data_IF_313625092894
#
_entry.id   IF_313625092894
#
_cell.length_a   1.000
_cell.length_b   1.000
_cell.length_c   1.000
_cell.angle_alpha   90.00
_cell.angle_beta   90.00
_cell.angle_gamma   90.00
#
_symmetry.space_group_name_H-M   'P 1'
#
loop_
_entity.id
_entity.type
_entity.pdbx_description
1 polymer ?
#
# COMPACT_ATOMS: atom_id res chain seq x y z
N UNK A 1 41.91 51.76 -15.83
CA UNK A 1 41.87 50.95 -15.96
C UNK A 1 41.68 50.23 -14.40
N UNK A 2 40.33 49.59 -14.05
CA UNK A 2 39.88 48.76 -12.92
C UNK A 2 38.91 47.47 -13.08
N UNK A 3 39.59 46.45 -13.28
CA UNK A 3 38.97 45.39 -12.96
C UNK A 3 37.71 44.86 -12.49
N UNK A 4 36.41 44.55 -12.68
CA UNK A 4 35.40 44.39 -11.54
C UNK A 4 35.51 42.95 -11.98
N UNK A 5 35.40 42.47 -10.73
CA UNK A 5 35.55 40.76 -10.40
C UNK A 5 34.07 40.18 -10.13
N UNK A 6 33.16 39.77 -10.96
CA UNK A 6 31.73 39.07 -11.04
C UNK A 6 32.22 37.78 -9.87
N UNK A 7 31.29 37.74 -8.66
CA UNK A 7 31.42 36.99 -7.58
C UNK A 7 30.05 36.49 -7.73
N UNK A 8 30.17 35.10 -8.47
CA UNK A 8 28.97 34.03 -8.49
C UNK A 8 28.37 33.62 -6.69
N UNK A 9 27.23 33.90 -6.88
CA UNK A 9 26.81 33.65 -5.25
C UNK A 9 26.75 31.54 -5.33
N UNK A 10 27.43 31.12 -4.34
CA UNK A 10 27.21 30.09 -3.80
C UNK A 10 25.45 30.14 -3.01
N UNK A 11 25.14 28.24 -3.30
CA UNK A 11 23.78 27.75 -2.89
C UNK A 11 23.77 27.67 -1.61
N UNK A 12 24.37 27.56 -0.52
CA UNK A 12 24.65 26.61 0.50
C UNK A 12 24.38 28.00 1.72
N UNK A 13 22.92 29.04 1.61
CA UNK A 13 22.83 29.61 2.64
C UNK A 13 21.72 29.88 2.95
N UNK A 14 20.89 28.89 2.41
CA UNK A 14 19.06 28.86 2.60
C UNK A 14 18.93 28.07 3.94
N UNK A 15 19.48 27.57 4.79
CA UNK A 15 19.48 27.57 6.30
C UNK A 15 19.67 27.96 7.42
N UNK A 16 19.85 29.55 7.04
CA UNK A 16 19.38 30.47 8.05
C UNK A 16 18.90 31.58 8.44
N UNK A 17 17.98 31.55 6.99
CA UNK A 17 17.08 32.67 7.16
C UNK A 17 15.48 32.17 7.85
N UNK A 18 15.58 31.05 8.40
CA UNK A 18 14.15 30.38 9.11
C UNK A 18 14.31 30.35 10.72
N UNK A 19 15.23 30.83 11.43
CA UNK A 19 15.07 30.89 12.70
C UNK A 19 15.60 32.24 13.36
N UNK A 20 14.10 33.26 12.76
CA UNK A 20 13.79 34.26 13.26
C UNK A 20 12.90 34.66 13.87
N UNK A 21 11.31 33.91 13.42
CA UNK A 21 10.38 33.91 13.98
C UNK A 21 10.13 33.19 15.01
N UNK A 22 9.98 33.41 16.19
CA UNK A 22 9.37 33.04 17.71
C UNK A 22 8.65 32.49 17.69
N UNK A 23 7.98 31.24 17.75
CA UNK A 23 6.90 31.14 18.52
C UNK A 23 6.55 29.31 18.07
N UNK A 24 6.57 28.70 19.77
CA UNK A 24 6.13 27.76 19.84
C UNK A 24 4.68 27.08 19.24
N UNK A 25 5.05 26.21 18.12
CA UNK A 25 4.04 25.53 17.33
C UNK A 25 4.46 24.43 16.26
N UNK A 26 5.86 24.11 16.03
CA UNK A 26 5.65 22.60 15.38
C UNK A 26 5.17 21.37 15.56
N UNK A 27 4.99 21.11 16.36
CA UNK A 27 4.49 19.67 16.83
C UNK A 27 2.86 19.19 16.19
N UNK A 28 2.45 20.09 15.95
CA UNK A 28 0.86 19.91 15.44
C UNK A 28 0.82 19.94 13.88
N UNK A 29 1.76 20.56 12.96
CA UNK A 29 1.79 20.66 11.79
C UNK A 29 2.25 19.27 11.53
N UNK A 30 2.86 18.58 11.83
CA UNK A 30 3.72 17.42 11.33
C UNK A 30 2.77 15.85 11.98
N UNK A 31 1.87 16.23 12.77
CA UNK A 31 0.49 15.28 13.36
C UNK A 31 -0.70 15.24 12.31
N UNK A 32 -1.13 16.85 11.28
CA UNK A 32 -2.49 16.83 10.36
C UNK A 32 -1.38 16.53 9.35
N UNK A 33 -0.19 16.46 9.07
CA UNK A 33 0.87 16.19 7.93
C UNK A 33 0.24 14.27 7.73
N UNK A 34 0.69 13.53 8.97
CA UNK A 34 0.60 11.75 8.87
C UNK A 34 -0.59 11.44 8.76
N UNK A 35 -2.07 12.03 9.30
CA UNK A 35 -3.20 11.56 9.12
C UNK A 35 -3.59 11.82 7.48
N UNK A 36 -3.45 12.88 6.85
CA UNK A 36 -4.22 13.02 5.74
C UNK A 36 -2.77 12.41 4.98
N UNK A 37 -1.65 11.81 4.71
CA UNK A 37 -1.21 10.83 4.24
C UNK A 37 -1.66 9.32 4.41
N UNK A 38 -2.31 9.20 5.34
CA UNK A 38 -2.72 7.91 5.87
C UNK A 38 -4.03 7.53 5.04
N UNK A 39 -5.18 8.67 4.89
CA UNK A 39 -6.16 8.36 4.12
C UNK A 39 -5.69 8.35 2.50
N UNK A 40 -4.56 9.04 2.27
CA UNK A 40 -4.33 8.91 0.79
C UNK A 40 -3.24 7.73 0.83
N UNK A 41 -2.33 7.18 2.15
CA UNK A 41 -1.83 6.32 1.65
C UNK A 41 -1.82 4.79 1.42
N UNK A 42 -3.17 4.49 2.18
CA UNK A 42 -3.67 3.22 1.37
C UNK A 42 -3.63 3.03 -0.07
N UNK A 43 -4.51 4.35 -0.44
CA UNK A 43 -4.53 4.44 -2.25
C UNK A 43 -3.59 4.81 -2.92
N UNK A 44 -2.67 4.84 -2.24
CA UNK A 44 -0.40 4.95 -2.54
C UNK A 44 -0.35 3.57 -2.64
N UNK A 45 -0.82 3.11 -1.80
CA UNK A 45 0.22 1.50 -1.66
C UNK A 45 -0.61 0.50 -2.86
N UNK A 46 -1.23 0.93 -3.33
CA UNK A 46 -2.29 0.39 -5.28
C UNK A 46 -1.28 0.95 -6.26
N UNK A 47 -0.19 1.82 -5.98
CA UNK A 47 0.40 2.89 -6.48
C UNK A 47 2.00 3.30 -6.59
N UNK A 48 2.26 2.37 -5.81
CA UNK A 48 3.86 2.81 -5.49
C UNK A 48 4.24 2.40 -7.25
N UNK A 49 4.69 3.46 -8.25
CA UNK A 49 5.38 3.36 -9.51
C UNK A 49 6.59 4.27 -9.14
N UNK A 50 7.76 3.55 -9.38
CA UNK A 50 9.06 4.48 -9.51
C UNK A 50 8.95 5.78 -10.07
N UNK A 51 9.82 6.95 -9.46
CA UNK A 51 9.98 8.27 -10.23
C UNK A 51 10.79 7.96 -11.24
N UNK A 52 10.21 8.56 -12.62
CA UNK A 52 10.55 8.90 -14.03
C UNK A 52 10.64 10.43 -14.06
N UNK A 53 11.84 11.07 -14.28
CA UNK A 53 12.23 12.16 -14.66
C UNK A 53 11.06 12.76 -15.72
N UNK A 54 10.27 13.86 -15.51
CA UNK A 54 9.68 14.17 -16.90
C UNK A 54 10.72 15.43 -17.56
N UNK A 55 10.49 14.79 -18.71
CA UNK A 55 11.15 16.07 -19.90
C UNK A 55 9.82 16.70 -20.22
N UNK A 56 9.82 18.50 -20.81
CA UNK A 56 8.72 19.29 -20.71
C UNK A 56 8.69 19.41 -22.12
N UNK A 57 6.88 19.02 -22.30
CA UNK A 57 6.57 19.58 -23.92
C UNK A 57 5.92 21.34 -23.42
N UNK A 58 6.33 21.50 -24.79
CA UNK A 58 6.02 22.99 -24.68
C UNK A 58 4.75 23.08 -25.63
N UNK A 59 3.69 23.47 -25.34
CA UNK A 59 2.49 23.79 -25.95
C UNK A 59 2.11 23.96 -27.48
N UNK A 60 1.39 23.23 -27.91
CA UNK A 60 0.28 23.37 -29.47
C UNK A 60 -1.08 23.59 -29.52
N UNK A 61 -1.23 24.51 -29.57
CA UNK A 61 -2.84 24.09 -29.48
C UNK A 61 -3.29 23.77 -30.84
N UNK A 62 -4.27 23.12 -31.05
CA UNK A 62 -5.04 22.42 -32.19
C UNK A 62 -6.84 22.21 -31.87
N UNK A 63 -7.34 22.86 -32.17
CA UNK A 63 -8.93 22.66 -32.06
C UNK A 63 -9.51 21.47 -32.30
N UNK A 64 -10.05 20.65 -32.41
CA UNK A 64 -11.11 19.73 -32.83
C UNK A 64 -11.44 18.30 -32.47
N UNK A 65 -12.68 18.10 -32.31
CA UNK A 65 -12.70 16.42 -31.81
C UNK A 65 -13.05 16.04 -32.84
N UNK A 66 -11.62 14.92 -32.77
CA UNK A 66 -11.27 13.71 -33.99
C UNK A 66 -10.94 12.63 -32.86
N UNK A 67 -11.99 11.59 -32.72
CA UNK A 67 -11.19 10.15 -32.56
C UNK A 67 -10.16 10.18 -33.67
N UNK A 68 -9.16 10.26 -33.64
CA UNK A 68 -7.87 9.81 -33.68
C UNK A 68 -7.98 8.41 -33.72
N UNK A 69 -7.97 7.48 -34.69
CA UNK A 69 -7.43 6.13 -34.65
C UNK A 69 -6.05 6.34 -34.77
N UNK A 70 -5.44 6.46 -33.45
CA UNK A 70 -3.75 6.57 -33.82
C UNK A 70 -3.20 5.00 -35.15
N UNK A 71 -2.99 5.46 -36.27
CA UNK A 71 -2.36 4.11 -36.86
C UNK A 71 -1.47 4.08 -36.75
N UNK A 72 -1.16 2.38 -36.48
CA UNK A 72 0.11 2.16 -36.35
C UNK A 72 1.48 2.41 -36.83
N UNK A 73 1.05 2.69 -37.94
CA UNK A 73 2.27 3.53 -38.76
C UNK A 73 2.71 4.93 -39.12
N UNK A 74 1.48 5.84 -37.62
CA UNK A 74 2.07 7.43 -37.47
C UNK A 74 3.27 7.22 -37.27
N UNK A 75 3.95 8.42 -38.42
CA UNK A 75 5.47 8.82 -37.97
C UNK A 75 5.56 9.64 -36.38
N UNK A 76 6.59 9.31 -35.91
CA UNK A 76 6.69 10.08 -34.29
C UNK A 76 7.52 11.22 -34.76
N UNK A 77 8.48 10.22 -35.45
CA UNK A 77 10.14 11.24 -35.46
C UNK A 77 10.86 10.59 -36.48
N UNK A 78 12.08 10.96 -36.95
CA UNK A 78 12.65 11.16 -38.36
C UNK A 78 14.04 11.74 -37.73
N UNK A 79 14.80 10.63 -37.66
CA UNK A 79 16.85 10.96 -37.56
C UNK A 79 16.85 10.80 -38.81
N UNK A 80 17.48 11.37 -39.75
CA UNK A 80 18.25 10.60 -41.29
C UNK A 80 16.94 10.20 -42.17
N UNK A 81 17.52 9.05 -42.13
CA UNK A 81 16.81 7.97 -43.23
C UNK A 81 15.82 6.60 -42.57
N UNK A 82 15.89 7.42 -41.06
CA UNK A 82 15.38 6.77 -39.97
C UNK A 82 14.28 7.33 -39.36
N UNK A 83 13.05 6.07 -39.64
CA UNK A 83 11.19 6.41 -39.28
C UNK A 83 11.41 5.83 -37.90
N UNK A 84 11.00 7.07 -36.95
CA UNK A 84 10.52 6.12 -35.37
C UNK A 84 8.61 6.38 -35.48
N UNK A 85 7.92 4.82 -35.04
CA UNK A 85 6.74 5.01 -35.76
C UNK A 85 6.12 5.05 -33.90
N UNK A 86 5.09 5.44 -34.59
CA UNK A 86 4.33 4.89 -33.02
C UNK A 86 4.09 3.75 -32.51
N UNK A 87 4.00 2.60 -33.29
CA UNK A 87 4.63 1.51 -33.10
C UNK A 87 5.64 1.07 -32.03
N UNK A 88 7.12 1.72 -32.39
CA UNK A 88 8.37 1.29 -31.82
C UNK A 88 8.44 2.04 -30.65
N UNK A 89 7.60 3.33 -30.27
CA UNK A 89 7.57 3.71 -29.31
C UNK A 89 6.74 3.13 -28.01
N UNK A 90 5.47 2.70 -28.49
CA UNK A 90 4.25 1.69 -27.80
C UNK A 90 5.24 0.92 -27.56
N UNK A 91 5.77 -0.17 -28.20
CA UNK A 91 6.75 -1.55 -27.24
C UNK A 91 7.52 -1.32 -27.04
N UNK A 92 8.32 0.20 -26.95
CA UNK A 92 9.61 0.47 -25.97
C UNK A 92 8.41 0.41 -24.30
N UNK A 93 7.28 1.38 -24.38
CA UNK A 93 6.49 2.19 -23.34
C UNK A 93 5.85 0.67 -22.14
N UNK A 94 5.52 -0.32 -23.64
CA UNK A 94 4.81 -1.25 -22.90
C UNK A 94 5.94 -2.19 -22.22
N UNK A 95 7.29 -2.59 -22.85
CA UNK A 95 8.22 -3.17 -22.49
C UNK A 95 8.73 -2.77 -21.04
N UNK A 96 8.80 -1.32 -21.05
CA UNK A 96 9.25 -0.74 -19.49
C UNK A 96 8.02 -0.37 -18.40
N UNK A 97 6.92 -0.07 -19.04
CA UNK A 97 6.29 0.41 -17.81
C UNK A 97 4.51 -0.52 -18.23
N UNK A 98 4.24 -1.37 -18.87
CA UNK A 98 2.97 -2.35 -19.33
C UNK A 98 2.63 -2.85 -18.26
N UNK A 99 3.48 -3.77 -17.33
CA UNK A 99 2.99 -3.85 -16.35
C UNK A 99 2.20 -3.16 -15.40
N UNK A 100 2.88 -2.23 -15.04
CA UNK A 100 2.05 -1.50 -13.91
C UNK A 100 1.11 -0.32 -14.46
N UNK A 101 1.14 0.59 -15.98
CA UNK A 101 0.28 0.62 -16.73
C UNK A 101 -0.84 -0.37 -16.62
N UNK A 102 -0.52 -1.34 -16.95
CA UNK A 102 -1.87 -2.44 -17.00
C UNK A 102 -2.06 -2.96 -15.68
N UNK A 103 -1.72 -3.12 -14.89
CA UNK A 103 -2.21 -3.25 -13.43
C UNK A 103 -3.37 -2.06 -13.01
N UNK A 104 -3.06 -0.89 -13.38
CA UNK A 104 -3.79 -0.26 -12.86
C UNK A 104 -5.30 -0.18 -13.78
N UNK A 105 -5.21 -0.39 -15.04
CA UNK A 105 -6.19 -0.43 -15.86
C UNK A 105 -6.92 -1.56 -15.43
N UNK A 106 -6.53 -2.95 -15.43
CA UNK A 106 -7.16 -3.47 -14.72
C UNK A 106 -7.78 -3.56 -13.40
N UNK A 107 -7.48 -2.79 -12.40
CA UNK A 107 -8.33 -2.52 -11.00
C UNK A 107 -9.20 -1.45 -11.42
N UNK A 108 -8.76 -0.46 -12.09
CA UNK A 108 -9.92 0.32 -12.86
C UNK A 108 -11.49 -0.13 -13.46
N UNK A 109 -10.97 -1.44 -14.26
CA UNK A 109 -11.95 -2.03 -15.41
C UNK A 109 -13.31 -2.54 -13.61
N UNK A 110 -12.45 -3.72 -13.15
CA UNK A 110 -12.71 -4.66 -12.08
C UNK A 110 -13.98 -3.41 -11.41
N UNK A 111 -13.57 -2.40 -11.08
CA UNK A 111 -14.45 -1.01 -10.28
C UNK A 111 -15.13 -1.00 -10.83
N UNK A 112 -15.19 -0.80 -12.89
CA UNK A 112 -15.95 0.02 -13.77
C UNK A 112 -17.45 -1.12 -13.33
N UNK A 113 -16.62 -2.79 -13.33
CA UNK A 113 -17.83 -3.47 -14.29
C UNK A 113 -18.47 -4.03 -12.42
N UNK A 114 -17.89 -4.39 -11.08
CA UNK A 114 -18.56 -4.21 -9.73
C UNK A 114 -19.87 -2.93 -10.05
N UNK A 115 -19.21 -1.26 -10.04
CA UNK A 115 -20.50 -0.76 -10.34
C UNK A 115 -21.53 -0.83 -11.19
N UNK A 116 -21.39 -1.48 -12.27
CA UNK A 116 -22.06 -1.76 -13.60
C UNK A 116 -23.76 -2.44 -12.41
N UNK A 117 -23.02 -3.74 -12.65
CA UNK A 117 -23.66 -4.95 -11.79
C UNK A 117 -24.42 -4.21 -10.80
N UNK A 118 -23.73 -3.46 -10.14
CA UNK A 118 -24.97 -2.59 -9.09
C UNK A 118 -25.58 -2.23 -8.75
N UNK A 119 -25.44 -1.25 -10.46
CA UNK A 119 -26.24 0.01 -10.66
C UNK A 119 -25.90 1.21 -10.04
N UNK A 120 -24.22 0.92 -9.65
CA UNK A 120 -23.87 2.49 -9.07
C UNK A 120 -23.64 3.35 -9.74
N UNK A 121 -23.43 5.11 -10.10
CA UNK A 121 -22.55 5.52 -10.62
C UNK A 121 -22.23 6.67 -10.11
N UNK A 122 -20.53 7.17 -10.92
CA UNK A 122 -19.87 8.15 -9.96
C UNK A 122 -20.01 9.26 -11.21
N UNK A 123 -20.54 10.45 -10.93
CA UNK A 123 -20.80 11.88 -11.82
C UNK A 123 -19.79 12.56 -11.58
N UNK A 124 -19.00 13.19 -12.86
CA UNK A 124 -18.32 14.42 -12.96
C UNK A 124 -18.18 15.26 -11.96
N UNK A 125 -19.45 15.87 -11.24
CA UNK A 125 -19.79 16.65 -10.37
C UNK A 125 -19.19 16.29 -9.04
N UNK A 126 -19.50 14.69 -9.00
CA UNK A 126 -19.10 14.21 -7.38
C UNK A 126 -17.80 14.37 -7.91
N UNK A 127 -16.75 14.22 -8.35
CA UNK A 127 -15.42 14.11 -8.63
C UNK A 127 -14.78 15.24 -8.29
N UNK A 128 -15.18 16.54 -9.36
CA UNK A 128 -15.06 17.51 -9.05
C UNK A 128 -15.24 18.29 -7.54
N UNK A 129 -15.95 18.06 -6.64
CA UNK A 129 -16.67 18.27 -5.33
C UNK A 129 -15.66 17.60 -4.33
N UNK A 130 -15.19 16.21 -4.52
CA UNK A 130 -14.26 15.70 -3.82
C UNK A 130 -12.72 16.19 -3.86
N UNK A 131 -12.53 16.53 -5.70
CA UNK A 131 -11.14 17.08 -5.60
C UNK A 131 -11.08 18.71 -4.41
N UNK A 132 -12.02 19.27 -5.03
CA UNK A 132 -12.33 20.38 -3.94
C UNK A 132 -12.50 20.30 -2.32
N UNK A 133 -12.68 19.39 -1.83
CA UNK A 133 -12.88 18.96 -0.29
C UNK A 133 -11.35 18.33 -0.21
N UNK A 134 -10.63 17.58 -0.65
CA UNK A 134 -9.33 17.50 -0.09
C UNK A 134 -8.95 19.08 -0.46
N UNK A 135 -8.73 19.30 -1.53
CA UNK A 135 -7.79 20.74 -1.25
C UNK A 135 -7.63 21.57 -0.19
N UNK A 136 -9.36 21.72 0.27
CA UNK A 136 -9.97 22.75 1.36
C UNK A 136 -8.95 22.33 2.48
N UNK A 137 -8.85 20.67 2.44
CA UNK A 137 -8.84 20.24 4.36
C UNK A 137 -6.86 20.74 3.77
N UNK A 138 -6.32 20.63 3.11
CA UNK A 138 -5.28 21.39 2.26
C UNK A 138 -4.82 22.97 2.63
N UNK A 139 -6.09 23.32 2.40
CA UNK A 139 -6.15 24.81 2.58
C UNK A 139 -6.09 25.49 0.78
N UNK A 140 -5.94 24.59 0.39
CA UNK A 140 -5.81 25.42 -1.12
C UNK A 140 -7.08 25.31 -1.76
N UNK A 141 -6.87 26.03 -2.73
CA UNK A 141 -7.63 25.91 -4.47
C UNK A 141 -7.62 24.85 -5.35
N UNK A 142 -8.46 24.31 -5.98
CA UNK A 142 -8.30 23.36 -6.80
C UNK A 142 -7.39 23.21 -7.91
N UNK A 143 -7.16 24.39 -8.44
CA UNK A 143 -5.83 24.97 -9.13
C UNK A 143 -4.78 24.89 -8.87
N UNK A 144 -4.45 25.63 -7.60
CA UNK A 144 -3.00 25.08 -6.40
C UNK A 144 -3.02 23.61 -6.44
N UNK A 145 -3.92 23.06 -5.88
CA UNK A 145 -3.60 21.40 -5.84
C UNK A 145 -3.35 20.86 -6.99
N UNK A 146 -3.96 21.11 -8.13
CA UNK A 146 -3.67 20.60 -9.44
C UNK A 146 -1.87 20.70 -9.55
N UNK A 147 -1.93 22.16 -9.64
CA UNK A 147 -0.06 22.07 -10.01
C UNK A 147 0.46 21.55 -8.78
N UNK A 148 0.48 21.70 -7.83
CA UNK A 148 1.02 20.80 -6.69
C UNK A 148 1.27 19.26 -6.98
N UNK A 149 0.20 18.72 -7.29
CA UNK A 149 0.24 17.35 -7.73
C UNK A 149 1.16 17.34 -9.16
N UNK A 150 0.81 18.08 -9.99
CA UNK A 150 1.95 18.40 -11.85
C UNK A 150 3.46 18.08 -11.01
N UNK A 151 3.64 18.80 -10.32
CA UNK A 151 4.64 19.47 -10.02
C UNK A 151 5.79 18.02 -9.14
N UNK A 152 4.99 17.92 -8.03
CA UNK A 152 5.52 16.76 -7.05
C UNK A 152 5.12 15.46 -7.58
N UNK A 153 4.44 14.90 -8.36
CA UNK A 153 3.84 13.54 -8.47
C UNK A 153 3.92 13.39 -10.17
N UNK A 154 3.89 14.19 -10.84
CA UNK A 154 3.76 13.73 -12.34
C UNK A 154 2.29 13.77 -12.91
N UNK A 155 1.50 13.70 -12.06
CA UNK A 155 -0.11 13.53 -12.27
C UNK A 155 -0.26 15.07 -12.60
N UNK A 156 -1.36 14.48 -14.12
CA UNK A 156 -2.16 15.74 -14.83
C UNK A 156 -3.65 16.16 -14.06
N UNK A 157 -4.37 16.74 -14.08
CA UNK A 157 -5.36 17.20 -13.52
C UNK A 157 -6.24 15.52 -13.98
N UNK A 158 -6.89 15.27 -15.25
CA UNK A 158 -7.20 14.11 -15.86
C UNK A 158 -6.95 12.85 -15.25
N UNK A 159 -5.83 12.70 -15.24
CA UNK A 159 -5.07 11.61 -14.42
C UNK A 159 -5.60 11.36 -12.86
N UNK A 160 -5.46 12.22 -12.25
CA UNK A 160 -5.97 12.12 -10.78
C UNK A 160 -7.81 12.30 -10.74
N UNK A 161 -8.25 12.58 -11.25
CA UNK A 161 -9.46 12.60 -11.33
C UNK A 161 -10.03 11.23 -11.98
N UNK A 162 -9.34 10.62 -13.03
CA UNK A 162 -9.68 9.38 -13.39
C UNK A 162 -8.86 8.27 -12.66
N UNK A 163 -7.72 8.07 -12.18
CA UNK A 163 -7.15 6.83 -11.26
C UNK A 163 -6.98 7.17 -10.28
N UNK A 164 -7.37 8.05 -9.53
CA UNK A 164 -7.47 8.08 -7.79
C UNK A 164 -8.74 8.34 -7.44
N UNK A 165 -9.37 9.85 -7.82
CA UNK A 165 -10.44 10.20 -7.03
C UNK A 165 -11.99 9.49 -8.04
N UNK A 166 -11.68 9.01 -8.93
CA UNK A 166 -13.31 8.74 -9.48
C UNK A 166 -13.30 7.27 -8.66
N UNK A 167 -12.13 6.05 -8.62
CA UNK A 167 -12.11 4.32 -8.12
C UNK A 167 -12.27 5.26 -6.76
N UNK A 168 -11.91 6.11 -6.05
CA UNK A 168 -11.94 6.10 -4.47
C UNK A 168 -13.52 6.29 -4.59
N UNK A 169 -14.53 6.99 -4.86
CA UNK A 169 -15.45 7.63 -4.70
C UNK A 169 -16.40 6.27 -5.22
N UNK A 170 -16.00 5.07 -6.66
CA UNK A 170 -16.55 4.28 -6.67
C UNK A 170 -16.56 3.14 -5.18
N UNK A 171 -15.17 2.95 -5.24
CA UNK A 171 -15.04 1.86 -4.18
C UNK A 171 -16.34 2.02 -2.59
N UNK A 172 -15.84 3.62 -2.30
CA UNK A 172 -16.88 4.13 -1.12
C UNK A 172 -18.10 3.86 -1.66
N UNK A 173 -18.93 4.13 -2.64
CA UNK A 173 -20.49 3.68 -2.94
C UNK A 173 -21.03 2.52 -2.70
N UNK A 174 -19.65 1.58 -3.57
CA UNK A 174 -19.78 0.30 -3.38
C UNK A 174 -19.90 -0.53 -2.34
N UNK A 175 -18.93 0.17 -0.79
CA UNK A 175 -18.74 -0.45 0.21
C UNK A 175 -20.16 0.32 1.24
N UNK A 176 -21.00 1.34 0.85
CA UNK A 176 -22.09 1.66 1.37
C UNK A 176 -21.99 2.34 2.11
N UNK A 177 -22.70 3.59 3.01
CA UNK A 177 -22.43 3.78 4.54
C UNK A 177 -22.72 3.35 5.78
N UNK A 178 -23.43 2.14 5.84
CA UNK A 178 -23.29 1.03 7.04
C UNK A 178 -22.11 0.95 7.61
N UNK A 179 -21.74 2.12 8.31
CA UNK A 179 -20.59 1.90 8.85
C UNK A 179 -21.14 1.90 10.70
N UNK A 180 -20.82 0.83 11.42
CA UNK A 180 -21.21 0.40 12.69
C UNK A 180 -20.23 1.02 13.53
N UNK A 181 -19.59 1.75 14.48
CA UNK A 181 -19.32 1.89 15.82
C UNK A 181 -19.55 1.29 17.07
N UNK A 182 -18.49 0.38 17.38
CA UNK A 182 -19.43 -0.22 18.83
C UNK A 182 -18.72 0.66 19.80
N UNK A 183 -19.58 0.31 21.17
CA UNK A 183 -18.89 0.77 22.24
C UNK A 183 -17.26 -0.03 22.58
N UNK A 184 -17.09 -0.87 22.23
CA UNK A 184 -15.76 -1.77 22.19
C UNK A 184 -14.55 -1.29 21.08
N UNK A 185 -15.19 -0.74 20.06
CA UNK A 185 -14.32 -0.07 19.11
C UNK A 185 -14.01 1.71 19.83
N UNK A 186 -14.95 2.03 20.25
CA UNK A 186 -14.45 3.20 21.30
C UNK A 186 -13.06 2.87 21.91
N UNK A 187 -13.75 2.15 23.28
CA UNK A 187 -13.14 1.25 24.56
C UNK A 187 -11.78 1.82 23.70
N UNK A 188 -11.55 0.45 22.31
CA UNK A 188 -9.90 -0.09 21.88
C UNK A 188 -9.51 1.09 21.24
N UNK A 189 -9.73 1.97 20.57
CA UNK A 189 -9.42 2.91 19.59
C UNK A 189 -9.14 4.27 20.88
N UNK A 190 -9.46 4.66 22.04
CA UNK A 190 -9.07 5.30 22.84
C UNK A 190 -7.78 4.86 23.97
N UNK A 191 -7.48 3.92 24.40
CA UNK A 191 -6.63 2.59 24.93
C UNK A 191 -5.50 2.94 23.91
N UNK A 192 -5.74 2.53 23.12
CA UNK A 192 -4.89 2.57 21.66
C UNK A 192 -3.94 4.25 21.71
N UNK A 193 -5.12 4.95 21.67
CA UNK A 193 -4.18 6.74 21.26
C UNK A 193 -3.77 7.47 22.49
N UNK A 194 -4.19 7.32 23.12
CA UNK A 194 -4.77 8.04 24.81
C UNK A 194 -4.51 7.06 25.83
N UNK A 195 -4.03 5.62 25.98
CA UNK A 195 -4.14 4.87 27.41
C UNK A 195 -2.46 5.43 27.66
N UNK A 196 -2.34 4.44 28.52
CA UNK A 196 -0.64 4.10 28.99
C UNK A 196 -0.31 3.37 28.31
N UNK A 197 0.85 3.70 28.04
CA UNK A 197 2.04 3.26 27.29
C UNK A 197 3.80 2.82 27.95
N UNK A 198 3.84 1.77 27.43
CA UNK A 198 5.20 1.10 28.24
C UNK A 198 6.64 1.49 27.61
N UNK A 199 7.44 1.91 28.20
CA UNK A 199 8.76 2.29 27.85
C UNK A 199 9.38 1.01 27.73
N UNK A 200 10.36 1.19 26.53
CA UNK A 200 11.00 -1.01 26.69
C UNK A 200 11.62 -0.42 25.87
N UNK A 201 13.01 -1.49 26.11
CA UNK A 201 13.87 -1.72 25.40
C UNK A 201 13.39 -3.17 24.74
N UNK A 202 13.98 -3.22 23.40
CA UNK A 202 13.52 -4.33 22.64
C UNK A 202 14.65 -5.20 21.98
N UNK A 203 14.63 -6.48 22.51
CA UNK A 203 16.18 -7.56 21.85
C UNK A 203 14.79 -8.28 20.32
N UNK A 204 15.18 -8.42 19.39
CA UNK A 204 14.38 -9.37 18.71
C UNK A 204 15.48 -10.06 18.05
N UNK A 205 14.84 -11.19 18.10
CA UNK A 205 15.63 -12.67 17.62
C UNK A 205 15.19 -14.04 16.73
N UNK A 206 15.45 -14.83 15.83
CA UNK A 206 14.92 -15.54 14.90
C UNK A 206 14.82 -16.98 15.71
N UNK A 207 15.25 -17.16 16.06
CA UNK A 207 15.48 -18.62 17.07
C UNK A 207 15.72 -18.87 18.68
N UNK A 208 14.94 -20.04 18.93
CA UNK A 208 14.31 -19.71 20.61
C UNK A 208 15.71 -19.92 21.22
N UNK A 209 16.46 -20.83 21.01
CA UNK A 209 17.80 -21.12 21.88
C UNK A 209 18.94 -19.64 21.59
N UNK A 210 18.90 -19.16 20.61
CA UNK A 210 19.55 -17.80 21.08
C UNK A 210 19.09 -16.76 21.62
N UNK A 211 17.57 -16.76 21.98
CA UNK A 211 16.69 -15.90 22.62
C UNK A 211 16.73 -16.62 24.11
N UNK A 212 16.66 -17.50 24.66
CA UNK A 212 17.37 -17.81 25.62
C UNK A 212 18.64 -17.98 26.46
N UNK A 213 19.75 -17.81 25.43
CA UNK A 213 20.96 -17.78 26.04
C UNK A 213 21.28 -16.17 26.26
N UNK A 214 20.25 -15.07 25.26
CA UNK A 214 20.33 -13.69 25.17
C UNK A 214 19.99 -13.27 26.36
N UNK A 215 18.93 -13.85 26.62
CA UNK A 215 18.17 -13.89 27.91
C UNK A 215 18.77 -14.09 29.12
N UNK A 216 19.81 -15.35 28.93
CA UNK A 216 20.69 -15.49 30.84
C UNK A 216 21.57 -14.58 30.88
N UNK A 217 21.92 -14.00 29.27
CA UNK A 217 22.99 -12.99 29.44
C UNK A 217 22.33 -11.83 30.16
N UNK A 218 20.88 -11.28 29.87
CA UNK A 218 20.64 -10.20 30.33
C UNK A 218 20.34 -10.27 31.49
N UNK A 219 19.41 -11.60 32.37
CA UNK A 219 18.87 -11.75 33.60
C UNK A 219 20.18 -12.26 34.24
N UNK A 220 20.83 -13.22 34.24
CA UNK A 220 21.83 -14.07 35.07
C UNK A 220 22.70 -13.23 35.11
N UNK A 221 23.53 -13.06 33.96
CA UNK A 221 24.75 -12.18 34.25
C UNK A 221 24.85 -10.52 34.42
N UNK A 222 23.70 -10.42 34.42
CA UNK A 222 23.46 -8.71 34.24
C UNK A 222 24.33 -8.32 33.51
N UNK A 223 24.30 -8.83 32.06
CA UNK A 223 25.05 -8.06 30.72
C UNK A 223 23.89 -6.52 30.48
N UNK A 224 24.46 -5.91 30.06
CA UNK A 224 24.12 -4.13 29.76
C UNK A 224 23.23 -4.57 28.34
N UNK A 225 21.83 -4.38 28.46
CA UNK A 225 20.98 -4.68 27.45
C UNK A 225 21.03 -4.07 26.19
N UNK A 226 21.35 -2.63 26.54
CA UNK A 226 21.44 -2.25 24.85
C UNK A 226 22.53 -2.75 24.64
N UNK A 227 23.52 -2.84 24.82
CA UNK A 227 24.88 -3.79 24.26
C UNK A 227 24.25 -5.15 23.43
N UNK A 228 23.90 -6.02 24.26
CA UNK A 228 23.37 -6.99 23.80
C UNK A 228 22.03 -6.98 22.54
N UNK A 229 21.35 -5.93 22.61
CA UNK A 229 20.65 -5.43 21.56
C UNK A 229 21.47 -5.42 20.26
N UNK A 230 22.63 -4.31 20.02
CA UNK A 230 23.12 -4.05 19.35
C UNK A 230 24.25 -5.00 18.72
N UNK A 231 24.35 -6.30 19.39
CA UNK A 231 24.72 -7.29 18.84
C UNK A 231 24.07 -8.70 18.48
N UNK A 232 22.84 -8.56 18.97
CA UNK A 232 21.84 -9.96 18.91
C UNK A 232 20.68 -9.61 17.86
N UNK A 233 20.11 -8.15 17.80
CA UNK A 233 18.85 -7.72 17.49
C UNK A 233 18.60 -7.69 16.15
N UNK A 234 17.91 -8.73 15.78
CA UNK A 234 17.45 -8.92 14.01
C UNK A 234 16.87 -7.59 13.40
N UNK A 235 16.24 -6.99 14.61
CA UNK A 235 15.23 -6.21 13.99
C UNK A 235 16.15 -4.83 13.89
N UNK A 236 16.91 -4.40 12.45
CA UNK A 236 17.69 -3.57 12.54
C UNK A 236 17.70 -1.59 13.22
N UNK A 237 16.32 -1.53 13.45
CA UNK A 237 16.16 -0.47 14.16
C UNK A 237 16.64 -0.14 15.93
N UNK A 238 15.62 -1.38 16.61
CA UNK A 238 16.72 -1.43 17.80
C UNK A 238 18.07 -1.93 17.91
N UNK A 239 18.24 -2.33 16.90
CA UNK A 239 19.73 -2.69 17.36
C UNK A 239 20.55 -1.19 16.89
N UNK A 240 19.94 -0.97 16.01
CA UNK A 240 21.20 0.48 15.98
C UNK A 240 20.81 1.53 16.89
N UNK A 241 19.85 1.49 17.99
CA UNK A 241 19.59 2.07 19.04
C UNK A 241 19.76 1.56 20.23
N UNK A 242 20.44 0.39 20.12
CA UNK A 242 20.80 -0.58 21.42
C UNK A 242 19.41 -0.91 22.37
N UNK A 243 18.06 -1.47 21.46
CA UNK A 243 17.23 -1.97 22.15
C UNK A 243 15.92 -0.70 21.66
N UNK A 244 16.35 0.52 21.67
CA UNK A 244 15.19 1.90 22.05
C UNK A 244 13.97 1.46 21.30
N UNK A 245 12.98 1.54 21.32
CA UNK A 245 11.38 1.36 20.81
C UNK A 245 10.49 2.28 21.28
N UNK A 246 9.57 3.06 20.32
CA UNK A 246 8.68 3.59 20.15
C UNK A 246 8.06 3.28 21.58
N UNK A 247 7.70 4.00 22.46
CA UNK A 247 6.48 2.79 23.53
C UNK A 247 5.56 2.10 22.97
N UNK A 248 5.27 0.89 23.93
CA UNK A 248 4.45 0.20 23.57
C UNK A 248 2.94 0.79 23.70
N UNK A 249 2.32 0.18 23.12
CA UNK A 249 0.78 1.25 23.51
C UNK A 249 -0.37 -0.67 22.83
N UNK A 250 -1.52 -0.22 24.27
CA UNK A 250 -2.26 -1.13 23.83
C UNK A 250 -2.97 -1.20 22.25
N UNK A 251 -3.17 -2.72 21.79
CA UNK A 251 -4.01 -2.73 20.68
C UNK A 251 -2.96 -2.37 19.69
N UNK A 252 -1.91 -2.46 19.62
CA UNK A 252 -0.99 -2.27 18.33
C UNK A 252 0.59 -3.27 18.49
N UNK A 253 -0.05 -3.95 17.24
CA UNK A 253 1.54 -4.94 17.29
C UNK A 253 1.41 -6.42 18.53
N UNK A 254 1.79 -7.12 18.33
CA UNK A 254 2.08 -8.66 18.95
C UNK A 254 1.22 -8.51 20.38
N UNK A 255 0.19 -9.53 20.31
CA UNK A 255 -0.45 -9.13 21.66
C UNK A 255 -0.17 -9.66 22.68
N UNK A 256 0.99 -10.88 22.32
CA UNK A 256 1.94 -10.94 23.18
C UNK A 256 2.56 -10.65 23.74
N UNK A 257 3.38 -9.43 22.79
CA UNK A 257 4.13 -8.67 23.75
C UNK A 257 3.78 -7.90 24.20
N UNK A 258 2.42 -6.99 23.84
CA UNK A 258 1.59 -6.27 24.79
C UNK A 258 1.26 -6.51 26.08
N UNK A 259 0.97 -7.90 26.66
CA UNK A 259 0.51 -8.57 27.37
C UNK A 259 1.92 -8.44 28.27
N UNK A 260 2.70 -8.83 28.10
CA UNK A 260 3.77 -9.44 28.65
C UNK A 260 4.57 -7.94 28.96
N UNK A 261 4.65 -6.81 28.25
CA UNK A 261 4.79 -5.53 28.79
C UNK A 261 4.28 -4.85 30.01
N UNK A 262 2.71 -4.69 29.64
CA UNK A 262 2.19 -4.78 30.33
C UNK A 262 1.95 -5.16 32.04
N UNK A 263 2.74 -6.17 31.91
CA UNK A 263 2.84 -6.70 33.55
C UNK A 263 4.26 -6.58 34.54
N UNK A 264 5.36 -6.09 33.28
CA UNK A 264 6.44 -6.20 33.93
C UNK A 264 6.57 -4.37 34.97
N UNK A 265 7.37 -4.76 36.05
CA UNK A 265 7.69 -3.75 36.58
C UNK A 265 9.31 -2.89 35.94
N UNK A 266 8.95 -1.34 36.39
CA UNK A 266 10.29 -0.86 36.08
C UNK A 266 11.40 -1.74 36.27
N UNK A 267 12.52 -1.71 35.40
CA UNK A 267 13.45 -2.21 35.41
C UNK A 267 13.60 -4.05 35.18
N UNK A 268 12.50 -4.26 34.66
CA UNK A 268 12.61 -6.07 35.29
C UNK A 268 12.60 -6.27 33.42
N UNK A 269 13.26 -7.31 33.28
CA UNK A 269 13.24 -8.50 31.67
C UNK A 269 12.32 -8.72 31.35
N UNK A 270 11.34 -9.57 30.79
CA UNK A 270 10.70 -10.17 30.02
C UNK A 270 11.15 -11.67 30.53
N UNK A 271 10.35 -12.39 29.96
CA UNK A 271 10.71 -13.69 29.51
C UNK A 271 10.97 -13.73 28.10
N UNK A 272 11.31 -14.66 27.25
CA UNK A 272 11.48 -15.01 26.03
C UNK A 272 10.06 -15.16 25.46
N UNK A 273 9.78 -14.12 24.50
CA UNK A 273 8.42 -13.75 24.06
C UNK A 273 8.20 -14.29 22.51
N UNK A 274 7.57 -15.34 22.34
CA UNK A 274 6.76 -15.19 20.95
C UNK A 274 6.66 -14.44 20.14
N UNK A 275 6.86 -13.53 19.61
CA UNK A 275 5.96 -12.47 18.65
C UNK A 275 5.50 -13.09 17.45
N UNK A 276 5.76 -14.17 16.87
CA UNK A 276 4.99 -14.44 15.71
C UNK A 276 6.24 -15.93 15.27
N UNK A 277 5.87 -16.23 13.96
CA UNK A 277 6.41 -17.70 13.35
C UNK A 277 8.30 -17.09 13.08
N UNK A 278 8.89 -17.49 14.07
CA UNK A 278 10.62 -17.60 14.03
C UNK A 278 10.99 -16.16 14.54
N UNK A 279 9.99 -15.49 15.15
CA UNK A 279 10.37 -14.18 15.55
C UNK A 279 10.15 -13.98 17.44
N UNK A 280 11.17 -14.12 18.27
CA UNK A 280 11.05 -14.10 19.56
C UNK A 280 11.67 -13.00 20.13
N UNK A 281 11.45 -12.44 20.97
CA UNK A 281 11.46 -11.20 22.11
C UNK A 281 11.78 -10.96 22.96
N UNK A 282 12.68 -10.05 23.52
CA UNK A 282 12.93 -10.10 25.08
C UNK A 282 12.83 -8.16 25.59
N UNK A 283 12.44 -8.21 26.53
CA UNK A 283 11.95 -6.30 26.51
C UNK A 283 12.39 -6.09 28.19
N UNK A 284 12.84 -5.34 28.16
CA UNK A 284 12.92 -4.74 29.31
C UNK A 284 12.52 -3.32 29.71
N UNK A 285 11.86 -3.64 30.22
CA UNK A 285 10.93 -2.15 30.88
C UNK A 285 11.77 -1.17 31.63
N UNK A 286 11.31 0.20 31.07
CA UNK A 286 11.63 1.50 31.07
C UNK A 286 11.18 2.64 32.42
N UNK A 287 10.12 2.39 31.51
CA UNK A 287 8.80 3.12 32.62
C UNK A 287 7.65 2.76 31.97
N UNK A 288 6.72 4.07 32.43
CA UNK A 288 5.20 4.13 32.22
C UNK A 288 4.94 5.30 32.03
N UNK A 289 4.07 5.57 30.69
CA UNK A 289 3.96 7.12 30.17
C UNK A 289 1.82 6.61 30.62
N UNK A 290 2.02 7.77 31.49
CA UNK A 290 0.28 7.57 32.12
C UNK A 290 -0.51 8.10 30.88
N UNK A 291 -1.92 8.03 31.25
CA UNK A 291 -2.80 8.45 30.44
C UNK A 291 -3.01 10.02 29.82
N UNK A 292 -2.96 10.06 28.53
CA UNK A 292 -2.53 11.71 27.94
C UNK A 292 -3.55 12.42 28.17
N UNK A 293 -5.05 12.23 27.67
CA UNK A 293 -6.37 12.74 28.34
C UNK A 293 -7.08 11.85 29.28
N UNK A 294 -8.45 12.36 29.18
CA UNK A 294 -9.36 12.02 29.66
C UNK A 294 -10.61 11.39 27.81
N UNK A 295 -11.35 10.69 28.17
CA UNK A 295 -12.16 10.08 27.10
C UNK A 295 -13.19 11.46 26.57
N UNK A 296 -13.72 12.03 27.66
CA UNK A 296 -14.31 12.92 27.15
C UNK A 296 -13.98 14.53 26.43
N UNK A 297 -12.42 14.44 26.42
CA UNK A 297 -12.11 15.73 25.93
C UNK A 297 -11.33 15.21 24.24
N UNK A 298 -11.73 13.55 24.22
CA UNK A 298 -11.11 13.74 22.94
C UNK A 298 -12.34 12.55 22.16
N UNK A 299 -13.48 12.31 22.53
CA UNK A 299 -14.24 11.35 22.38
C UNK A 299 -15.10 12.04 20.67
N UNK A 300 -14.71 13.03 20.31
CA UNK A 300 -15.18 13.31 18.93
C UNK A 300 -14.23 13.20 18.20
N UNK A 301 -12.27 13.66 18.36
CA UNK A 301 -11.92 13.29 17.68
C UNK A 301 -11.92 11.43 17.12
N UNK A 302 -11.66 10.48 18.69
CA UNK A 302 -11.68 9.14 18.12
C UNK A 302 -12.75 8.82 17.15
N UNK A 303 -13.92 9.42 17.54
CA UNK A 303 -15.51 9.19 16.88
C UNK A 303 -14.89 9.28 15.17
N UNK A 304 -14.86 10.44 14.68
CA UNK A 304 -13.97 10.51 13.66
C UNK A 304 -12.89 9.94 12.67
N UNK A 305 -11.86 9.57 14.47
CA UNK A 305 -11.19 8.31 13.47
C UNK A 305 -11.50 7.27 13.14
N UNK A 306 -12.01 6.43 13.94
CA UNK A 306 -13.03 5.48 13.99
C UNK A 306 -14.01 5.60 12.20
N UNK A 307 -14.22 6.39 12.32
CA UNK A 307 -15.32 6.90 11.20
C UNK A 307 -14.24 6.61 9.88
N UNK A 308 -13.38 6.94 9.82
CA UNK A 308 -12.24 6.83 8.84
C UNK A 308 -11.88 5.75 8.49
N UNK A 309 -11.58 4.87 9.68
CA UNK A 309 -10.72 3.71 9.65
C UNK A 309 -11.78 2.21 9.37
N UNK A 310 -12.68 2.52 10.13
CA UNK A 310 -13.89 1.56 9.52
C UNK A 310 -14.37 1.70 7.93
N UNK A 311 -14.35 3.02 7.81
CA UNK A 311 -14.77 3.32 5.90
C UNK A 311 -13.86 2.70 5.00
N UNK A 312 -12.58 2.83 5.96
CA UNK A 312 -11.08 2.56 5.14
C UNK A 312 -11.05 0.55 4.86
N UNK A 313 -11.35 0.00 6.03
CA UNK A 313 -11.28 -1.43 6.03
C UNK A 313 -12.87 -1.96 5.11
N UNK A 314 -13.61 -1.02 5.01
CA UNK A 314 -15.26 -1.56 4.43
C UNK A 314 -14.70 -1.37 3.02
N UNK A 315 -14.02 -0.84 2.07
CA UNK A 315 -14.01 0.00 0.95
C UNK A 315 -12.62 -1.08 0.70
N UNK A 316 -11.06 -1.23 1.60
CA UNK A 316 -10.59 -2.55 1.33
C UNK A 316 -10.98 -4.13 1.09
N UNK A 317 -12.50 -4.36 2.02
CA UNK A 317 -13.13 -5.50 2.04
C UNK A 317 -14.05 -5.73 1.10
N UNK A 318 -14.20 -4.27 0.58
CA UNK A 318 -15.03 -4.43 -0.63
C UNK A 318 -14.21 -4.80 -2.35
N UNK A 319 -13.52 -3.97 -1.97
CA UNK A 319 -12.39 -4.62 -2.90
C UNK A 319 -11.68 -5.57 -3.71
N UNK A 320 -11.34 -6.26 -2.41
CA UNK A 320 -10.85 -7.43 -2.19
C UNK A 320 -12.48 -8.55 -3.12
N UNK A 321 -13.20 -8.44 -2.09
CA UNK A 321 -14.30 -8.95 -2.84
C UNK A 321 -14.65 -9.42 -4.21
N UNK A 322 -14.64 -7.90 -5.11
CA UNK A 322 -14.94 -7.37 -6.33
C UNK A 322 -13.68 -8.62 -7.16
N UNK A 323 -12.43 -8.26 -6.42
CA UNK A 323 -11.11 -8.93 -7.35
C UNK A 323 -11.35 -10.48 -6.94
N UNK A 324 -11.87 -10.77 -6.30
CA UNK A 324 -12.32 -12.59 -6.57
C UNK A 324 -13.83 -12.84 -7.21
N UNK A 325 -14.61 -11.88 -7.57
CA UNK A 325 -15.86 -12.11 -8.01
C UNK A 325 -15.39 -11.81 -9.87
N UNK A 326 -14.98 -11.34 -10.26
CA UNK A 326 -14.58 -10.71 -11.43
C UNK A 326 -13.17 -11.62 -11.96
N UNK A 327 -13.15 -12.50 -12.88
CA UNK A 327 -12.29 -14.04 -13.58
C UNK A 327 -11.30 -11.89 -14.23
N UNK A 328 -10.12 -12.37 -14.19
CA UNK A 328 -9.30 -11.53 -14.97
C UNK A 328 -7.67 -12.40 -15.13
N UNK A 329 -7.83 -12.53 -17.04
CA UNK A 329 -6.90 -12.89 -17.50
C UNK A 329 -5.63 -12.01 -17.83
N UNK A 330 -4.46 -11.99 -17.02
CA UNK A 330 -3.42 -11.10 -17.33
C UNK A 330 -2.36 -11.64 -18.62
N UNK A 331 -2.27 -11.16 -19.76
CA UNK A 331 -1.56 -11.62 -20.46
C UNK A 331 0.01 -11.62 -20.54
N UNK A 332 0.23 -10.31 -19.87
CA UNK A 332 1.35 -10.05 -19.62
C UNK A 332 2.33 -10.94 -18.60
N UNK A 333 1.77 -11.11 -17.32
CA UNK A 333 2.25 -12.23 -16.27
C UNK A 333 1.96 -13.35 -16.43
N UNK A 334 0.83 -14.00 -17.43
CA UNK A 334 0.30 -15.09 -17.56
C UNK A 334 -0.57 -15.65 -16.88
N UNK A 335 -0.95 -14.92 -15.73
CA UNK A 335 -1.53 -15.09 -14.09
C UNK A 335 -3.07 -14.84 -14.43
N UNK A 336 -3.82 -15.63 -14.01
CA UNK A 336 -5.28 -15.74 -14.12
C UNK A 336 -5.78 -15.66 -12.60
N UNK A 337 -6.75 -14.57 -11.98
CA UNK A 337 -7.20 -14.45 -10.83
C UNK A 337 -8.69 -13.78 -10.65
N UNK A 338 -9.59 -14.04 -9.96
CA UNK A 338 -10.78 -13.75 -9.79
C UNK A 338 -11.95 -14.91 -10.19
N UNK A 339 -13.14 -14.94 -10.05
CA UNK A 339 -14.20 -15.62 -11.01
C UNK A 339 -14.61 -16.91 -10.35
N UNK A 340 -15.98 -17.09 -10.03
CA UNK A 340 -15.93 -18.92 -9.62
C UNK A 340 -15.74 -19.67 -10.42
N UNK A 341 -14.63 -20.25 -10.30
CA UNK A 341 -14.39 -21.56 -11.54
C UNK A 341 -15.65 -22.73 -11.59
N UNK A 342 -16.70 -22.23 -12.67
CA UNK A 342 -17.64 -23.21 -13.07
C UNK A 342 -16.73 -24.16 -13.53
N UNK A 343 -16.75 -25.65 -12.47
CA UNK A 343 -16.28 -26.73 -13.16
C UNK A 343 -16.99 -27.47 -14.72
N UNK A 344 -15.96 -26.41 -15.93
CA UNK A 344 -16.36 -26.60 -17.20
C UNK A 344 -15.25 -27.12 -17.60
N UNK A 345 -15.16 -28.64 -18.29
CA UNK A 345 -14.34 -29.26 -19.17
C UNK A 345 -13.16 -28.79 -19.18
N UNK A 346 -12.06 -29.50 -18.89
CA UNK A 346 -10.36 -29.33 -19.37
C UNK A 346 -10.84 -29.02 -21.21
N UNK A 347 -10.13 -27.97 -21.06
CA UNK A 347 -9.41 -27.36 -22.49
C UNK A 347 -8.27 -27.08 -22.28
N UNK A 348 -7.12 -27.83 -22.47
CA UNK A 348 -5.85 -27.67 -22.98
C UNK A 348 -5.58 -27.18 -24.19
N UNK A 349 -5.39 -25.73 -24.43
CA UNK A 349 -5.47 -24.84 -25.87
C UNK A 349 -3.51 -24.89 -25.79
N UNK A 350 -2.74 -25.53 -26.31
CA UNK A 350 -1.65 -25.09 -26.86
C UNK A 350 -1.64 -24.19 -27.81
N UNK A 351 -1.33 -23.04 -27.85
CA UNK A 351 -1.06 -21.70 -28.26
C UNK A 351 0.30 -21.93 -29.12
N UNK A 352 0.47 -22.02 -30.45
CA UNK A 352 1.39 -21.95 -31.41
C UNK A 352 1.62 -20.61 -31.94
N UNK A 353 2.73 -20.18 -32.01
CA UNK A 353 2.78 -18.53 -32.48
C UNK A 353 2.39 -18.58 -33.92
N UNK A 354 1.37 -18.08 -34.19
CA UNK A 354 1.44 -18.02 -35.69
C UNK A 354 0.00 -18.46 -36.20
N UNK A 355 -1.23 -17.30 -35.88
CA UNK A 355 -2.73 -17.31 -35.91
C UNK A 355 -3.24 -18.81 -36.44
N UNK A 356 -3.89 -19.61 -35.90
CA UNK A 356 -5.27 -20.20 -36.48
C UNK A 356 -5.77 -21.30 -35.75
N UNK A 357 -6.64 -20.79 -34.82
CA UNK A 357 -7.29 -22.15 -34.40
C UNK A 357 -8.25 -22.56 -34.75
N UNK A 358 -7.90 -24.34 -34.88
CA UNK A 358 -8.56 -25.16 -35.50
C UNK A 358 -8.91 -25.71 -34.52
N UNK A 359 -10.57 -25.99 -34.39
CA UNK A 359 -11.32 -27.56 -33.62
C UNK A 359 -11.24 -28.44 -33.86
N UNK A 360 -10.31 -29.62 -33.00
CA UNK A 360 -10.60 -30.77 -32.91
C UNK A 360 -11.40 -31.41 -32.13
N UNK A 361 -12.36 -32.57 -32.94
CA UNK A 361 -13.53 -32.81 -32.29
C UNK A 361 -12.75 -34.66 -31.75
N UNK A 362 -12.85 -34.72 -30.44
CA UNK A 362 -12.50 -35.63 -30.26
C UNK A 362 -13.89 -36.73 -29.89
N UNK A 363 -14.18 -37.73 -31.06
CA UNK A 363 -15.58 -38.86 -30.50
C UNK A 363 -14.74 -39.84 -29.43
N UNK A 364 -15.81 -40.21 -28.24
CA UNK A 364 -15.43 -41.03 -27.22
C UNK A 364 -15.77 -42.60 -27.86
N UNK A 365 -15.15 -43.41 -27.76
CA UNK A 365 -15.37 -44.47 -27.88
C UNK A 365 -14.85 -45.10 -26.73
N UNK A 366 -15.97 -45.93 -26.26
CA UNK A 366 -15.72 -46.98 -25.25
C UNK A 366 -15.22 -47.87 -25.52
N UNK A 367 -14.24 -48.67 -24.36
CA UNK A 367 -14.21 -50.05 -24.61
C UNK A 367 -15.20 -51.08 -23.86
N UNK A 368 -15.67 -52.10 -24.46
CA UNK A 368 -16.49 -53.35 -24.05
C UNK A 368 -15.73 -53.87 -23.41
N UNK A 369 -16.69 -54.36 -22.34
CA UNK A 369 -16.28 -55.63 -21.19
C UNK A 369 -15.81 -56.64 -21.91
N UNK A 370 -14.93 -58.05 -21.48
CA UNK A 370 -14.61 -58.69 -21.59
C UNK A 370 -14.47 -59.87 -20.23
N UNK A 371 -15.32 -60.25 -20.13
CA UNK A 371 -15.02 -61.96 -18.56
C UNK A 371 -14.70 -62.85 -19.77
N UNK A 372 -13.59 -63.40 -18.50
CA UNK A 372 -13.21 -64.97 -18.44
C UNK A 372 -11.55 -65.03 -17.47
N UNK A 373 -11.86 -65.47 -16.14
CA UNK A 373 -11.94 -66.94 -16.20
C UNK A 373 -10.72 -68.02 -15.62
N UNK A 374 -10.82 -67.87 -14.63
CA UNK A 374 -10.01 -68.83 -14.11
C UNK A 374 -8.81 -69.36 -13.34
N UNK A 375 -8.49 -69.63 -11.89
CA UNK A 375 -7.57 -70.41 -11.59
C UNK A 375 -6.80 -69.71 -10.76
N UNK A 376 -6.62 -69.68 -9.27
CA UNK A 376 -6.08 -69.90 -8.21
C UNK A 376 -4.72 -71.47 -8.47
N UNK A 377 -3.50 -71.93 -7.92
CA UNK A 377 -3.79 -72.26 -7.01
C UNK A 377 -2.24 -71.40 -5.88
N UNK A 378 -2.39 -71.90 -4.87
CA UNK A 378 -0.82 -71.67 -3.49
C UNK A 378 -0.87 -73.37 -3.46
N UNK A 379 -0.04 -73.40 -2.33
CA UNK A 379 0.97 -72.43 -1.75
C UNK A 379 2.04 -73.09 -1.40
N UNK A 380 3.31 -72.52 -1.33
CA UNK A 380 4.31 -73.00 -0.31
C UNK A 380 4.86 -71.81 0.24
#
# INVERSE_FOLDING_TARGET
MSEGTHSNPNPSNWSSRLRSLGGNKPALFIAALGVAVLSAGLTMQFFRGTDVAAEREAGRNSNGPGKARVSGSQQLAQVGDQTITYDVVAAECVKRYGEEVLEKLINRTIIQQACLKRGISVTEVEVKQEVQTIAQKFKLDPTTWYQMLQAERNLTPMQYQRDIIWPMLALRKLAGDAIVITDEDRTKAFERDYGPRVEAKMIMLDNVRRAEEVWNRATQKKEDFGRLAREFSIEPTSRALGGDIPPIRMHVGSQAVIKEAFKLQVGETSGVIQAGPGRYVILLCEGYTERVASYKEVSDLIEKHLMDEKRQEAVSKVFEQIKKEIRVDNYITNLSSGGVRQASGTRTGKFNAGGKVVPTNATSRQPASRTSGGRSPAPR
#
